data_IF_112174854744
#
_entry.id   IF_112174854744
#
_cell.length_a   1.000
_cell.length_b   1.000
_cell.length_c   1.000
_cell.angle_alpha   90.00
_cell.angle_beta   90.00
_cell.angle_gamma   90.00
#
_symmetry.space_group_name_H-M   'P 1'
#
loop_
_entity.id
_entity.type
_entity.pdbx_description
1 polymer ?
#
# COMPACT_ATOMS: atom_id res chain seq x y z
N UNK A 1 -10.23 3.17 -12.30
CA UNK A 1 -9.10 4.28 -12.42
C UNK A 1 -8.99 4.85 -10.73
N UNK A 2 -7.77 4.63 -10.60
CA UNK A 2 -8.12 5.35 -8.90
C UNK A 2 -7.39 6.61 -8.59
N UNK A 3 -6.50 7.33 -10.11
CA UNK A 3 -6.15 8.52 -10.10
C UNK A 3 -7.07 9.77 -9.99
N UNK A 4 -7.27 10.14 -8.44
CA UNK A 4 -7.84 11.19 -7.86
C UNK A 4 -6.96 11.42 -7.59
N UNK A 5 -7.07 13.57 -6.97
CA UNK A 5 -6.40 14.67 -6.98
C UNK A 5 -5.23 13.96 -5.73
N UNK A 6 -3.92 14.46 -6.01
CA UNK A 6 -3.51 15.47 -7.15
C UNK A 6 -3.41 14.86 -8.23
N UNK A 7 -3.32 13.18 -8.86
CA UNK A 7 -3.81 12.52 -9.57
C UNK A 7 -4.20 12.67 -10.71
N UNK A 8 -5.05 13.63 -10.20
CA UNK A 8 -6.14 14.04 -11.77
C UNK A 8 -6.23 14.22 -13.28
N UNK A 9 -4.82 14.71 -13.27
CA UNK A 9 -3.92 15.14 -14.52
C UNK A 9 -3.94 14.48 -15.35
N UNK A 10 -3.60 12.75 -14.52
CA UNK A 10 -3.42 11.52 -15.61
C UNK A 10 -4.76 11.43 -16.37
N UNK A 11 -5.60 11.52 -15.87
CA UNK A 11 -6.79 10.97 -16.21
C UNK A 11 -7.64 12.47 -17.15
N UNK A 12 -7.19 13.54 -17.26
CA UNK A 12 -7.72 14.92 -17.95
C UNK A 12 -6.55 15.14 -19.19
N UNK A 13 -5.48 14.13 -19.03
CA UNK A 13 -4.57 14.14 -20.36
C UNK A 13 -5.44 12.99 -21.33
N UNK A 14 -5.61 11.72 -20.77
CA UNK A 14 -5.96 10.32 -21.17
C UNK A 14 -6.86 11.25 -22.44
N UNK A 15 -8.20 11.57 -21.30
CA UNK A 15 -9.45 12.21 -21.92
C UNK A 15 -8.68 13.10 -22.95
N UNK A 16 -7.89 14.08 -23.07
CA UNK A 16 -7.57 15.30 -24.48
C UNK A 16 -6.78 14.76 -25.28
N UNK A 17 -6.24 13.56 -24.65
CA UNK A 17 -5.68 12.84 -26.37
C UNK A 17 -6.32 12.15 -27.03
N UNK A 18 -7.29 11.55 -26.42
CA UNK A 18 -8.81 10.71 -27.24
C UNK A 18 -9.39 11.69 -27.67
N UNK A 19 -9.70 12.74 -27.46
CA UNK A 19 -10.30 13.97 -27.67
C UNK A 19 -9.61 14.74 -28.89
N UNK A 20 -8.07 14.69 -29.04
CA UNK A 20 -7.30 14.83 -30.20
C UNK A 20 -7.14 13.78 -31.08
N UNK A 21 -7.60 12.56 -31.01
CA UNK A 21 -7.52 11.88 -32.22
C UNK A 21 -8.55 11.20 -33.30
N UNK A 22 -9.65 11.49 -31.70
CA UNK A 22 -11.30 11.63 -32.46
C UNK A 22 -11.94 12.45 -32.65
N UNK A 23 -12.10 12.73 -33.99
CA UNK A 23 -13.03 13.99 -34.06
C UNK A 23 -14.43 13.81 -34.06
N UNK A 24 -14.93 15.00 -33.40
CA UNK A 24 -16.66 14.43 -33.58
C UNK A 24 -17.10 13.16 -31.92
N UNK A 25 -15.96 13.09 -31.32
CA UNK A 25 -15.96 12.30 -30.04
C UNK A 25 -16.97 12.95 -28.93
N UNK A 26 -18.17 11.98 -28.59
CA UNK A 26 -18.44 12.68 -27.36
C UNK A 26 -17.82 12.52 -25.73
N UNK A 27 -17.58 13.62 -24.77
CA UNK A 27 -16.62 13.74 -23.78
C UNK A 27 -17.07 12.39 -22.81
N UNK A 28 -18.21 11.49 -22.98
CA UNK A 28 -18.49 10.50 -22.13
C UNK A 28 -17.70 8.98 -22.71
N UNK A 29 -17.74 9.20 -24.21
CA UNK A 29 -16.91 7.97 -24.87
C UNK A 29 -15.76 8.13 -25.14
N UNK A 30 -15.28 9.59 -25.26
CA UNK A 30 -13.54 9.88 -24.92
C UNK A 30 -13.13 9.75 -23.73
N UNK A 31 -14.25 9.85 -22.26
CA UNK A 31 -13.70 9.05 -20.94
C UNK A 31 -13.73 7.63 -20.73
N UNK A 32 -14.49 7.00 -21.44
CA UNK A 32 -14.76 5.76 -21.03
C UNK A 32 -13.25 5.04 -22.34
N UNK A 33 -13.46 5.33 -23.49
CA UNK A 33 -11.95 5.25 -24.16
C UNK A 33 -10.82 5.24 -23.41
N UNK A 34 -10.33 6.47 -22.81
CA UNK A 34 -9.42 7.08 -22.17
C UNK A 34 -8.84 6.37 -21.37
N UNK A 35 -10.10 5.82 -20.44
CA UNK A 35 -10.03 4.84 -19.42
C UNK A 35 -9.42 3.51 -19.53
N UNK A 36 -9.96 2.77 -20.87
CA UNK A 36 -9.53 1.47 -21.01
C UNK A 36 -7.98 1.49 -21.61
N UNK A 37 -7.41 2.62 -22.41
CA UNK A 37 -6.35 2.64 -23.18
C UNK A 37 -5.18 3.07 -22.01
N UNK A 38 -5.53 3.97 -21.24
CA UNK A 38 -5.10 4.37 -19.73
C UNK A 38 -4.34 2.98 -18.59
N UNK A 39 -5.77 2.18 -18.41
CA UNK A 39 -5.43 0.59 -17.98
C UNK A 39 -4.87 -0.06 -18.98
N UNK A 40 -4.97 -0.01 -19.90
CA UNK A 40 -4.41 -1.08 -20.78
C UNK A 40 -2.83 -1.12 -20.81
N UNK A 41 -2.58 0.39 -20.59
CA UNK A 41 -1.03 0.84 -21.59
C UNK A 41 -0.22 0.81 -19.48
N UNK A 42 -1.14 0.90 -18.76
CA UNK A 42 -0.66 0.82 -17.42
C UNK A 42 -0.11 -0.91 -17.33
N UNK A 43 -1.02 -1.47 -17.20
CA UNK A 43 -0.94 -2.49 -16.45
C UNK A 43 0.04 -3.34 -17.71
N UNK A 44 0.44 -2.70 -18.89
CA UNK A 44 1.38 -3.94 -19.67
C UNK A 44 2.71 -2.84 -19.40
N UNK A 45 2.84 -1.77 -18.82
CA UNK A 45 4.45 -1.23 -17.97
C UNK A 45 4.48 -1.76 -16.97
N UNK A 46 3.61 -2.28 -16.25
CA UNK A 46 3.97 -2.33 -14.81
C UNK A 46 4.05 -4.01 -15.01
N UNK A 47 3.04 -4.73 -15.38
CA UNK A 47 3.65 -6.23 -15.62
C UNK A 47 4.94 -6.75 -16.45
N UNK A 48 5.27 -5.85 -17.86
CA UNK A 48 6.76 -6.20 -17.65
C UNK A 48 7.72 -6.01 -17.49
N UNK A 49 7.79 -4.49 -16.28
CA UNK A 49 9.05 -4.34 -15.50
C UNK A 49 8.77 -5.57 -14.62
N UNK A 50 8.12 -6.53 -14.19
CA UNK A 50 7.85 -7.16 -12.78
C UNK A 50 8.66 -8.33 -13.79
N UNK A 51 8.33 -8.70 -14.97
CA UNK A 51 8.65 -10.19 -15.69
C UNK A 51 10.41 -9.53 -16.13
N UNK A 52 10.51 -8.39 -16.12
CA UNK A 52 12.09 -7.77 -16.58
C UNK A 52 13.19 -7.56 -15.08
N UNK A 53 12.32 -7.72 -14.30
CA UNK A 53 12.97 -7.47 -12.76
C UNK A 53 12.87 -9.03 -12.52
N UNK A 54 12.27 -9.99 -12.55
CA UNK A 54 12.27 -11.56 -12.23
C UNK A 54 13.30 -11.77 -12.72
N UNK A 55 13.51 -11.69 -14.58
CA UNK A 55 14.09 -12.61 -15.83
C UNK A 55 15.55 -11.71 -15.68
N UNK A 56 16.08 -10.56 -14.83
CA UNK A 56 17.54 -10.23 -14.68
C UNK A 56 17.72 -10.32 -13.34
N UNK A 57 17.03 -10.52 -12.73
CA UNK A 57 17.02 -11.36 -10.77
C UNK A 57 16.27 -12.20 -10.25
N UNK A 58 16.37 -13.18 -10.49
CA UNK A 58 15.36 -14.14 -10.70
C UNK A 58 15.33 -14.51 -8.78
N UNK A 59 16.36 -14.43 -7.98
CA UNK A 59 16.52 -15.06 -6.60
C UNK A 59 15.78 -13.44 -5.90
N UNK A 60 15.27 -12.56 -6.31
CA UNK A 60 15.33 -11.60 -5.77
C UNK A 60 13.51 -11.55 -5.15
N UNK A 61 12.84 -10.80 -4.71
CA UNK A 61 11.48 -10.47 -4.16
C UNK A 61 10.70 -9.41 -4.92
N UNK A 62 10.15 -9.37 -5.77
CA UNK A 62 9.61 -8.23 -6.87
C UNK A 62 8.25 -8.27 -6.64
N UNK A 63 7.96 -6.57 -6.69
CA UNK A 63 6.70 -6.02 -6.06
C UNK A 63 7.01 -4.26 -5.96
N UNK A 64 5.69 -4.04 -6.26
CA UNK A 64 5.37 -2.40 -6.33
C UNK A 64 5.18 -1.90 -4.29
N UNK A 65 6.02 -0.87 -4.27
CA UNK A 65 5.97 -0.33 -3.04
C UNK A 65 4.51 0.15 -3.26
N UNK A 66 3.46 0.37 -2.41
CA UNK A 66 2.49 0.44 -2.06
C UNK A 66 1.19 -0.67 -2.07
N UNK A 67 1.76 -1.43 -2.80
CA UNK A 67 0.29 -2.82 -3.44
C UNK A 67 0.66 -3.99 -2.27
N UNK A 68 -1.07 -4.05 -2.22
CA UNK A 68 -2.01 -3.79 -2.23
C UNK A 68 -2.04 -2.64 -1.63
N UNK A 69 -3.32 -1.96 -1.75
CA UNK A 69 -3.88 -0.39 -0.96
C UNK A 69 -5.28 -0.82 -0.65
N UNK A 70 -5.69 -0.39 0.64
CA UNK A 70 -6.96 -0.85 1.37
C UNK A 70 -7.90 0.70 1.11
N UNK A 71 -7.27 1.88 1.30
CA UNK A 71 -8.11 3.00 1.23
C UNK A 71 -8.81 2.99 2.69
N UNK A 72 -8.64 2.65 3.70
CA UNK A 72 -9.97 2.31 4.50
C UNK A 72 -9.10 3.71 5.62
N UNK A 73 -9.11 5.10 4.80
CA UNK A 73 -8.72 6.27 5.10
C UNK A 73 -9.85 7.24 5.84
N UNK A 74 -11.07 6.74 6.12
CA UNK A 74 -11.91 7.41 7.03
C UNK A 74 -12.08 7.16 9.02
N UNK A 75 -10.81 7.06 9.38
CA UNK A 75 -10.88 6.80 10.35
C UNK A 75 -11.71 7.61 11.47
N UNK A 76 -11.95 8.72 10.55
CA UNK A 76 -13.18 10.06 11.22
C UNK A 76 -14.32 9.55 11.39
N UNK A 77 -14.56 8.61 10.91
CA UNK A 77 -16.40 7.95 10.53
C UNK A 77 -16.54 7.38 12.17
N UNK A 78 -17.32 7.83 13.08
CA UNK A 78 -17.87 6.83 13.89
C UNK A 78 -17.74 5.64 13.51
N UNK A 79 -18.56 5.45 13.06
CA UNK A 79 -18.87 3.65 12.22
C UNK A 79 -17.53 3.41 11.49
N UNK A 80 -16.24 3.75 11.64
CA UNK A 80 -14.87 3.04 11.40
C UNK A 80 -15.02 1.68 11.78
N UNK A 81 -14.80 0.74 10.86
CA UNK A 81 -14.56 -0.68 11.12
C UNK A 81 -12.91 -1.16 10.32
N UNK A 82 -12.50 -0.23 10.12
CA UNK A 82 -11.09 -0.43 9.47
C UNK A 82 -10.96 -1.12 8.11
N UNK A 83 -12.38 -1.36 7.52
CA UNK A 83 -12.68 -2.38 6.28
C UNK A 83 -12.17 -1.80 5.16
N UNK A 84 -11.61 -2.62 4.25
CA UNK A 84 -11.31 -1.99 3.12
C UNK A 84 -12.76 -1.77 2.32
N UNK A 85 -12.86 -0.87 1.59
CA UNK A 85 -14.32 -0.45 0.88
C UNK A 85 -14.47 -1.68 -0.12
N UNK A 86 -15.93 -2.29 -0.43
CA UNK A 86 -16.06 -3.13 -1.09
C UNK A 86 -15.59 -2.75 -2.71
N UNK A 87 -15.89 -1.78 -3.18
CA UNK A 87 -15.18 -1.39 -4.30
C UNK A 87 -13.73 -1.63 -4.31
N UNK A 88 -12.64 -1.12 -3.47
CA UNK A 88 -11.47 -1.65 -3.41
C UNK A 88 -11.23 -2.52 -3.48
N UNK A 89 -11.51 -3.84 -2.97
CA UNK A 89 -11.26 -5.38 -3.09
C UNK A 89 -11.55 -5.93 -4.48
N UNK A 90 -12.82 -5.01 -5.27
CA UNK A 90 -13.18 -5.42 -6.39
C UNK A 90 -11.77 -4.93 -7.40
N UNK A 91 -11.50 -3.41 -7.23
CA UNK A 91 -10.55 -2.93 -7.99
C UNK A 91 -9.32 -3.98 -7.69
N UNK A 92 -9.24 -4.41 -6.31
CA UNK A 92 -7.65 -5.07 -6.39
C UNK A 92 -8.27 -6.45 -6.98
N UNK A 93 -9.02 -7.07 -7.14
CA UNK A 93 -9.41 -8.21 -7.99
C UNK A 93 -9.07 -8.45 -9.30
N UNK A 94 -9.18 -6.91 -9.69
CA UNK A 94 -9.27 -6.58 -11.63
C UNK A 94 -7.56 -6.90 -11.76
N UNK A 95 -6.65 -6.40 -10.37
CA UNK A 95 -5.00 -6.16 -10.27
C UNK A 95 -4.26 -7.82 -10.45
N UNK A 96 -5.54 -8.78 -10.41
CA UNK A 96 -4.94 -10.29 -10.62
C UNK A 96 -3.63 -10.42 -11.10
N UNK A 97 -3.51 -10.01 -12.11
CA UNK A 97 -2.59 -10.39 -12.97
C UNK A 97 -1.12 -9.22 -11.92
N UNK A 98 -1.06 -8.66 -11.67
CA UNK A 98 0.14 -7.74 -10.56
C UNK A 98 0.25 -8.84 -9.14
N UNK A 99 -0.73 -9.57 -9.07
CA UNK A 99 0.33 -10.16 -7.94
C UNK A 99 0.34 -11.69 -8.55
N UNK A 100 -0.05 -12.50 -9.42
CA UNK A 100 0.68 -13.66 -10.26
C UNK A 100 1.81 -13.43 -10.44
N UNK A 101 1.98 -12.07 -10.44
CA UNK A 101 3.38 -11.52 -11.48
C UNK A 101 4.28 -11.43 -10.36
N UNK A 102 4.01 -10.82 -8.97
CA UNK A 102 4.80 -10.52 -8.04
C UNK A 102 5.41 -11.73 -7.17
N UNK A 103 6.52 -11.15 -6.77
CA UNK A 103 7.26 -12.46 -5.65
C UNK A 103 7.46 -12.05 -4.42
N UNK A 104 7.16 -10.73 -4.37
CA UNK A 104 6.49 -10.07 -3.33
C UNK A 104 5.16 -9.08 -2.87
N UNK A 105 4.51 -8.87 -1.56
CA UNK A 105 3.87 -7.43 -1.77
C UNK A 105 4.44 -7.32 -0.84
N UNK A 106 4.19 -5.34 -0.61
CA UNK A 106 4.82 -4.01 -0.10
C UNK A 106 3.78 -3.18 0.42
N UNK A 107 2.57 -3.57 0.74
CA UNK A 107 1.86 -2.57 1.46
C UNK A 107 2.43 -1.72 2.76
N UNK A 108 1.81 -0.75 2.17
CA UNK A 108 2.18 0.38 3.31
C UNK A 108 1.25 0.79 4.45
N UNK A 109 1.57 0.61 5.58
CA UNK A 109 0.43 0.97 6.86
C UNK A 109 0.70 2.10 7.40
N UNK A 110 1.16 3.12 6.94
CA UNK A 110 2.10 4.19 7.83
C UNK A 110 0.92 5.19 8.11
N UNK A 111 0.93 5.66 9.82
CA UNK A 111 0.19 6.25 10.14
C UNK A 111 0.26 7.51 10.43
N UNK A 112 -0.76 8.31 10.32
CA UNK A 112 -1.15 9.93 10.47
C UNK A 112 -1.19 9.82 11.97
N UNK A 113 -1.49 11.29 12.00
CA UNK A 113 -1.10 12.33 13.55
C UNK A 113 -2.56 11.66 14.11
N UNK A 114 -3.58 11.89 13.09
CA UNK A 114 -5.06 11.79 13.58
C UNK A 114 -5.00 10.13 14.19
N UNK A 115 -4.57 9.00 14.08
CA UNK A 115 -4.57 7.54 14.21
C UNK A 115 -3.70 7.59 16.07
N UNK A 116 -2.36 8.92 15.81
CA UNK A 116 -1.79 8.21 17.38
C UNK A 116 -2.93 8.41 18.32
N UNK A 117 -1.90 7.59 19.36
CA UNK A 117 -2.59 6.99 20.50
C UNK A 117 -3.77 6.54 20.34
N UNK A 118 -4.63 6.40 19.47
CA UNK A 118 -5.81 6.03 18.58
C UNK A 118 -5.89 4.18 18.34
N UNK A 119 -6.74 3.56 19.23
CA UNK A 119 -6.70 2.62 18.93
C UNK A 119 -6.91 1.96 17.57
N UNK A 120 -8.41 3.22 17.15
CA UNK A 120 -8.40 2.98 15.57
C UNK A 120 -7.41 2.79 14.81
N UNK A 121 -6.33 2.94 14.89
CA UNK A 121 -4.64 2.61 14.03
C UNK A 121 -4.64 0.90 14.06
N UNK A 122 -5.14 0.36 14.75
CA UNK A 122 -4.46 -0.94 14.86
C UNK A 122 -6.31 -1.38 13.93
N UNK A 123 -7.39 -0.95 14.16
CA UNK A 123 -8.12 -1.54 12.43
C UNK A 123 -7.31 -0.89 11.39
N UNK A 124 -7.05 0.24 11.20
CA UNK A 124 -6.38 0.73 10.18
C UNK A 124 -5.53 -0.43 9.45
N UNK A 125 -4.59 -0.62 10.34
CA UNK A 125 -3.10 -1.68 10.15
C UNK A 125 -3.50 -2.72 9.98
N UNK A 126 -4.49 -3.63 10.78
CA UNK A 126 -4.93 -4.87 10.34
C UNK A 126 -5.87 -5.15 9.13
N UNK A 127 -6.80 -4.42 8.76
CA UNK A 127 -7.51 -4.65 7.55
C UNK A 127 -6.47 -4.21 6.43
N UNK A 128 -5.00 -3.61 6.46
CA UNK A 128 -4.19 -3.28 5.19
C UNK A 128 -3.87 -4.88 5.16
N UNK A 129 -3.21 -5.39 5.80
CA UNK A 129 -2.51 -6.67 6.27
C UNK A 129 -3.25 -8.09 5.83
N UNK A 130 -4.48 -8.03 6.48
CA UNK A 130 -5.89 -8.97 5.96
C UNK A 130 -6.08 -8.65 4.37
N UNK A 131 -6.01 -7.06 4.03
CA UNK A 131 -5.89 -6.94 2.39
C UNK A 131 -5.18 -7.95 1.58
N UNK A 132 -3.61 -7.72 1.86
CA UNK A 132 -2.41 -8.25 1.31
C UNK A 132 -2.34 -9.66 1.57
N UNK A 133 -2.86 -10.29 3.01
CA UNK A 133 -3.35 -11.94 2.82
C UNK A 133 -4.21 -12.33 1.85
N UNK A 134 -5.47 -11.31 1.50
CA UNK A 134 -6.23 -12.01 0.62
C UNK A 134 -6.08 -11.88 -0.47
N UNK A 135 -5.15 -10.95 -1.36
CA UNK A 135 -4.37 -11.01 -2.58
C UNK A 135 -3.08 -12.20 -2.73
N UNK A 136 -2.09 -12.10 -1.90
CA UNK A 136 -0.96 -12.84 -1.80
C UNK A 136 -1.79 -14.42 -1.96
N UNK A 137 -2.39 -15.18 -1.63
CA UNK A 137 -3.14 -15.97 -2.24
C UNK A 137 -3.50 -16.52 -3.60
N UNK A 138 -3.01 -15.94 -4.73
CA UNK A 138 -3.34 -15.51 -6.13
C UNK A 138 -2.98 -16.96 -6.93
N UNK A 139 -2.23 -17.63 -6.45
CA UNK A 139 -1.46 -18.17 -7.04
C UNK A 139 -1.97 -19.99 -6.11
N UNK A 140 -2.17 -20.04 -4.84
CA UNK A 140 -2.67 -20.83 -4.40
C UNK A 140 -2.84 -20.45 -2.99
N UNK A 141 -3.51 -21.10 -2.38
CA UNK A 141 -3.60 -20.78 -0.22
C UNK A 141 -2.57 -21.62 0.60
N UNK A 142 -2.02 -22.42 0.12
CA UNK A 142 -0.29 -23.13 0.32
C UNK A 142 0.77 -22.30 -0.26
N UNK A 143 0.42 -21.63 -1.09
CA UNK A 143 1.41 -21.31 -1.82
C UNK A 143 1.27 -19.60 -1.42
N UNK A 144 1.13 -18.41 -0.65
CA UNK A 144 0.60 -17.28 -0.82
C UNK A 144 2.34 -16.72 -0.89
N UNK A 145 2.01 -15.38 -1.84
CA UNK A 145 3.22 -14.43 -2.04
C UNK A 145 3.44 -13.52 -0.87
N UNK A 146 5.02 -13.79 -0.71
CA UNK A 146 5.57 -12.99 1.18
C UNK A 146 5.07 -12.03 1.08
N UNK A 147 4.55 -11.16 1.86
CA UNK A 147 4.04 -9.72 2.33
C UNK A 147 5.08 -9.44 3.49
N UNK A 148 5.45 -7.89 2.62
CA UNK A 148 6.41 -6.84 3.70
C UNK A 148 5.91 -5.90 4.27
N UNK A 149 5.86 -5.49 4.83
CA UNK A 149 4.76 -4.23 5.21
C UNK A 149 5.93 -2.91 5.58
N UNK A 150 5.79 -1.88 5.10
CA UNK A 150 6.00 -0.59 4.93
C UNK A 150 5.84 -0.08 6.21
N UNK A 151 5.99 0.46 7.25
CA UNK A 151 5.74 1.28 8.38
C UNK A 151 7.09 2.42 8.25
N UNK A 152 6.62 3.68 8.87
CA UNK A 152 7.64 4.50 9.39
C UNK A 152 7.20 4.60 11.09
N UNK A 153 8.39 5.52 11.85
CA UNK A 153 8.65 5.66 13.26
C UNK A 153 8.33 6.87 13.61
N UNK A 154 7.49 7.30 12.41
CA UNK A 154 7.38 9.20 12.66
C UNK A 154 5.52 9.64 12.01
N UNK A 155 4.74 10.19 12.19
CA UNK A 155 3.67 10.32 11.31
C UNK A 155 4.28 10.52 9.98
N UNK A 156 3.07 10.27 8.65
CA UNK A 156 3.05 10.47 7.34
C UNK A 156 2.90 11.95 7.27
N UNK A 157 2.16 12.89 7.97
CA UNK A 157 1.73 13.92 7.63
C UNK A 157 2.10 14.80 8.68
N UNK A 158 3.69 14.23 10.19
CA UNK A 158 4.13 15.02 11.03
C UNK A 158 5.29 14.33 11.15
N UNK A 159 6.30 14.29 9.89
CA UNK A 159 8.00 13.67 9.79
C UNK A 159 8.66 14.33 11.24
N UNK A 160 8.38 15.20 11.65
CA UNK A 160 9.31 15.36 13.46
C UNK A 160 8.37 14.76 14.36
N UNK A 161 7.52 13.88 14.24
CA UNK A 161 6.79 13.52 15.42
C UNK A 161 7.31 11.87 15.58
N UNK A 162 7.88 11.35 16.65
CA UNK A 162 7.99 9.66 16.69
C UNK A 162 6.46 9.22 17.10
N UNK A 163 6.63 8.04 16.16
CA UNK A 163 5.29 7.31 17.42
C UNK A 163 5.54 6.75 18.17
N UNK A 164 4.68 6.48 19.51
CA UNK A 164 4.92 6.32 20.86
C UNK A 164 4.71 4.99 20.93
N UNK A 165 5.23 4.15 22.18
CA UNK A 165 5.03 3.37 21.91
C UNK A 165 3.18 2.10 21.70
N UNK A 166 2.22 3.03 22.36
CA UNK A 166 0.80 2.60 22.10
C UNK A 166 0.79 2.73 20.46
N UNK A 167 1.37 3.55 19.69
CA UNK A 167 1.72 3.30 18.42
C UNK A 167 1.64 2.10 17.51
N UNK A 168 3.41 1.71 18.25
CA UNK A 168 3.84 0.81 17.55
C UNK A 168 3.93 -0.49 18.19
N UNK A 169 2.59 -0.52 19.23
CA UNK A 169 2.08 -1.75 19.43
C UNK A 169 0.73 -1.68 18.35
N UNK A 170 -0.30 -0.42 18.21
CA UNK A 170 -0.99 -1.04 16.99
C UNK A 170 -0.66 -0.84 16.01
N UNK A 171 0.89 -0.98 15.72
CA UNK A 171 1.17 -1.17 14.21
C UNK A 171 2.12 -2.21 14.47
N UNK A 172 3.08 -2.41 14.56
CA UNK A 172 3.99 -3.79 14.16
C UNK A 172 3.81 -4.65 15.14
N UNK A 173 2.61 -4.42 16.86
CA UNK A 173 1.71 -5.87 17.18
C UNK A 173 1.19 -6.21 16.47
N UNK A 174 0.03 -5.56 15.31
CA UNK A 174 -1.35 -5.69 14.71
C UNK A 174 -0.44 -6.24 13.49
N UNK A 175 0.69 -6.11 13.50
CA UNK A 175 1.25 -6.48 12.00
C UNK A 175 1.99 -7.71 12.25
N UNK A 176 2.53 -8.27 13.32
CA UNK A 176 3.55 -9.66 13.89
C UNK A 176 1.52 -10.43 13.96
N UNK A 177 0.99 -10.32 14.64
CA UNK A 177 -0.40 -10.87 14.65
C UNK A 177 -1.07 -11.67 13.64
N UNK A 178 -0.71 -11.14 12.36
CA UNK A 178 -1.18 -11.43 11.16
C UNK A 178 0.02 -12.35 10.43
N UNK A 179 1.44 -12.24 10.87
CA UNK A 179 1.82 -13.75 10.27
C UNK A 179 2.45 -13.63 8.73
N UNK A 180 2.83 -11.52 8.10
CA UNK A 180 3.61 -11.54 7.35
C UNK A 180 4.66 -12.10 7.27
N UNK A 181 5.80 -12.16 5.85
CA UNK A 181 7.08 -12.18 6.13
C UNK A 181 7.95 -11.24 6.57
N UNK A 182 7.85 -9.90 6.62
CA UNK A 182 8.36 -8.96 7.59
C UNK A 182 7.64 -7.69 7.51
N UNK A 183 8.26 -6.83 8.41
CA UNK A 183 8.94 -5.38 8.35
C UNK A 183 9.54 -4.49 7.56
N UNK A 184 9.53 -3.64 6.86
CA UNK A 184 10.25 -2.26 6.26
C UNK A 184 10.08 -1.14 6.85
N UNK A 185 11.01 -0.99 7.95
CA UNK A 185 11.45 0.86 8.39
C UNK A 185 11.56 1.32 7.38
N UNK A 186 10.65 2.18 6.72
CA UNK A 186 11.55 3.07 5.86
C UNK A 186 11.11 4.41 6.30
N UNK A 187 12.51 5.14 6.94
CA UNK A 187 12.26 6.57 7.46
C UNK A 187 13.74 7.51 6.79
N UNK A 188 13.12 8.76 6.58
CA UNK A 188 14.27 9.95 5.91
C UNK A 188 15.57 9.62 6.92
N UNK A 189 16.92 9.43 6.54
CA UNK A 189 18.22 9.59 6.47
C UNK A 189 18.28 10.46 7.69
N UNK A 190 17.19 11.52 7.77
CA UNK A 190 17.25 13.18 9.05
C UNK A 190 16.92 12.41 10.60
N UNK A 191 16.08 11.10 10.20
CA UNK A 191 15.74 10.45 11.79
C UNK A 191 16.93 9.70 12.46
N UNK A 192 17.19 8.78 11.70
CA UNK A 192 18.79 8.41 11.67
C UNK A 192 19.76 8.66 12.38
N UNK A 193 20.31 10.05 12.37
CA UNK A 193 21.05 10.79 12.67
C UNK A 193 20.59 11.61 14.09
N UNK A 194 19.53 11.20 14.52
CA UNK A 194 18.70 11.85 15.70
C UNK A 194 18.98 10.45 16.78
N UNK A 195 19.20 11.26 17.95
CA UNK A 195 19.33 10.50 18.83
C UNK A 195 18.52 9.75 19.59
N UNK A 196 16.94 10.18 18.72
CA UNK A 196 15.90 9.38 19.32
C UNK A 196 15.67 7.77 18.61
N UNK A 197 16.45 7.38 17.40
CA UNK A 197 16.16 6.36 16.60
C UNK A 197 16.88 5.04 17.89
N UNK A 198 17.62 5.53 18.47
CA UNK A 198 18.67 4.54 18.94
C UNK A 198 17.84 3.95 20.67
N UNK A 199 16.81 4.86 21.06
CA UNK A 199 16.23 4.86 22.08
C UNK A 199 14.67 4.11 21.50
N UNK A 200 14.30 4.23 20.58
CA UNK A 200 13.24 3.58 20.10
C UNK A 200 13.49 2.06 19.67
N UNK A 201 14.51 2.08 18.90
CA UNK A 201 15.09 0.61 18.73
C UNK A 201 15.35 -0.17 19.94
N UNK A 202 16.33 0.42 21.01
CA UNK A 202 16.38 -0.23 22.30
C UNK A 202 15.07 -0.70 23.67
N UNK A 203 14.06 0.29 23.51
CA UNK A 203 12.57 -0.11 23.55
C UNK A 203 12.31 -1.17 23.35
N UNK A 204 12.42 -1.32 22.00
CA UNK A 204 11.12 -2.24 21.02
C UNK A 204 12.11 -3.53 21.03
N UNK A 205 13.39 -3.25 21.06
CA UNK A 205 13.91 -4.73 21.35
C UNK A 205 14.05 -5.54 23.24
N UNK A 206 13.94 -4.83 23.71
CA UNK A 206 13.53 -5.39 25.66
C UNK A 206 12.36 -5.56 25.21
N UNK A 207 10.80 -5.13 24.31
CA UNK A 207 9.34 -5.38 24.22
C UNK A 207 9.46 -7.04 23.63
N UNK A 208 10.14 -6.87 22.52
CA UNK A 208 10.01 -8.30 21.82
C UNK A 208 10.92 -9.20 22.77
N UNK A 209 11.96 -9.28 23.58
CA UNK A 209 12.63 -10.57 24.14
C UNK A 209 11.89 -10.49 25.47
N UNK A 210 10.44 -9.83 25.65
CA UNK A 210 9.71 -10.20 27.03
C UNK A 210 8.47 -10.78 26.65
N UNK A 211 8.07 -11.40 25.49
CA UNK A 211 6.98 -11.76 24.96
C UNK A 211 6.93 -13.06 23.99
#
# INVERSE_FOLDING_TARGET
MRNWKPKDVYRNKSIALVQANNAGISIEDATQKAKDEFETAGRHFMEETLKLGKSVRPRHLWGYYLFPDCYNNKFQDPKYDGNCPPVEKQRNDALSWMWKESTGLYPSVYLKKDLGSNRQAALYVRYRVVESVRVSKVRSEKDPVPIFVYIRLVFTDNTSEYLQEVDLVNTIGEIVALGPAGIIIWDAMSLAQRAGLERICNNFTEELEQS
#
